data_IF_815825015898
#
_entry.id   IF_815825015898
#
_cell.length_a   1.000
_cell.length_b   1.000
_cell.length_c   1.000
_cell.angle_alpha   90.00
_cell.angle_beta   90.00
_cell.angle_gamma   90.00
#
_symmetry.space_group_name_H-M   'P 1'
#
loop_
_entity.id
_entity.type
_entity.pdbx_description
1 polymer ?
#
# COMPACT_ATOMS: atom_id res chain seq x y z
N UNK A 1 -7.39 19.97 -16.26
CA UNK A 1 -7.34 19.61 -15.03
C UNK A 1 -6.53 18.81 -14.81
N UNK A 2 -5.89 18.31 -13.06
CA UNK A 2 -4.36 17.99 -13.08
C UNK A 2 -5.35 16.46 -12.72
N UNK A 3 -4.43 15.80 -12.39
CA UNK A 3 -5.04 13.98 -11.91
C UNK A 3 -5.52 14.13 -10.15
N UNK A 4 -4.51 15.08 -9.53
CA UNK A 4 -4.56 15.18 -8.51
C UNK A 4 -6.05 15.74 -8.05
N UNK A 5 -6.65 16.99 -8.53
CA UNK A 5 -7.58 17.68 -8.35
C UNK A 5 -9.03 16.77 -8.78
N UNK A 6 -9.08 15.91 -9.95
CA UNK A 6 -9.93 14.59 -9.47
C UNK A 6 -9.97 13.53 -8.68
N UNK A 7 -8.47 12.98 -8.48
CA UNK A 7 -8.77 12.13 -7.04
C UNK A 7 -9.27 12.83 -6.16
N UNK A 8 -8.62 13.57 -5.79
CA UNK A 8 -9.72 15.13 -4.53
C UNK A 8 -10.82 14.97 -4.52
N UNK A 9 -11.55 15.20 -5.96
CA UNK A 9 -12.99 15.25 -5.85
C UNK A 9 -13.55 13.94 -5.90
N UNK A 10 -12.98 12.83 -6.18
CA UNK A 10 -13.57 11.53 -5.64
C UNK A 10 -13.52 11.13 -4.81
N UNK A 11 -12.39 11.06 -3.53
CA UNK A 11 -12.13 11.03 -2.65
C UNK A 11 -13.17 11.53 -1.37
N UNK A 12 -13.63 12.91 -1.26
CA UNK A 12 -14.31 13.75 -0.94
C UNK A 12 -15.85 13.02 -1.43
N UNK A 13 -16.19 12.83 -2.57
CA UNK A 13 -17.86 11.88 -3.12
C UNK A 13 -17.71 11.17 -2.15
N UNK A 14 -16.90 9.95 -2.24
CA UNK A 14 -16.37 8.77 -1.26
C UNK A 14 -16.77 9.16 -0.11
N UNK A 15 -16.34 9.75 0.69
CA UNK A 15 -16.50 9.76 1.86
C UNK A 15 -17.63 10.62 2.49
N UNK A 16 -18.45 11.26 1.61
CA UNK A 16 -19.75 12.08 1.76
C UNK A 16 -20.43 10.64 1.97
N UNK A 17 -20.37 9.68 0.84
CA UNK A 17 -21.48 8.30 1.12
C UNK A 17 -20.88 7.53 1.91
N UNK A 18 -19.87 7.31 2.57
CA UNK A 18 -19.92 6.44 4.03
C UNK A 18 -20.71 7.29 5.45
N UNK A 19 -21.01 8.73 5.16
CA UNK A 19 -21.78 8.92 6.19
C UNK A 19 -22.94 8.03 6.36
N UNK A 20 -23.16 6.97 7.61
CA UNK A 20 -24.19 6.29 7.71
C UNK A 20 -25.93 7.11 8.06
N UNK A 21 -25.39 8.79 8.15
CA UNK A 21 -26.20 9.74 8.77
C UNK A 21 -27.42 9.82 7.41
N UNK A 22 -27.35 9.53 6.17
CA UNK A 22 -27.86 9.72 5.20
C UNK A 22 -29.45 7.97 5.31
N UNK A 23 -28.89 7.18 5.44
CA UNK A 23 -29.32 6.12 5.24
C UNK A 23 -30.44 6.07 6.72
N UNK A 24 -29.87 6.63 7.70
CA UNK A 24 -30.62 7.28 9.03
C UNK A 24 -31.69 8.20 8.53
N UNK A 25 -31.70 9.06 7.93
CA UNK A 25 -32.82 10.19 7.68
C UNK A 25 -33.92 9.31 6.94
N UNK A 26 -33.66 8.49 5.65
CA UNK A 26 -35.05 7.87 5.51
C UNK A 26 -35.31 6.53 6.18
N UNK A 27 -34.91 6.01 6.93
CA UNK A 27 -35.49 5.47 8.44
C UNK A 27 -35.81 6.11 9.08
N UNK A 28 -35.61 7.38 9.84
CA UNK A 28 -35.89 8.14 10.97
C UNK A 28 -37.58 9.10 10.07
N UNK A 29 -37.14 8.98 8.49
CA UNK A 29 -38.37 9.79 8.02
C UNK A 29 -39.94 8.92 8.25
N UNK A 30 -39.22 7.71 8.01
CA UNK A 30 -40.21 6.40 7.94
C UNK A 30 -40.72 6.23 9.58
N UNK A 31 -39.98 6.30 10.55
CA UNK A 31 -40.47 6.22 11.95
C UNK A 31 -41.63 7.33 12.49
N UNK A 32 -40.89 8.55 11.94
CA UNK A 32 -41.82 9.60 12.13
C UNK A 32 -43.09 9.19 11.24
N UNK A 33 -43.24 9.27 9.93
CA UNK A 33 -44.14 8.82 9.44
C UNK A 33 -45.33 7.63 9.92
N UNK A 34 -44.70 6.25 10.78
CA UNK A 34 -45.62 5.26 11.36
C UNK A 34 -46.41 5.98 12.61
N UNK A 35 -45.30 6.86 13.31
CA UNK A 35 -45.66 7.58 14.63
C UNK A 35 -46.84 8.63 14.55
N UNK A 36 -46.63 9.38 13.23
CA UNK A 36 -47.71 10.44 13.01
C UNK A 36 -49.65 9.69 12.35
N UNK A 37 -48.90 8.44 11.81
CA UNK A 37 -50.16 7.20 10.68
C UNK A 37 -51.09 7.31 12.21
N UNK A 38 -50.52 6.54 13.20
CA UNK A 38 -50.91 6.01 14.46
C UNK A 38 -51.30 6.90 15.38
N UNK A 39 -51.07 8.38 15.30
CA UNK A 39 -51.73 9.23 16.17
C UNK A 39 -53.37 10.02 15.67
N UNK A 40 -53.98 9.52 15.78
CA UNK A 40 -55.34 9.65 15.60
C UNK A 40 -56.03 10.00 14.37
N UNK A 41 -57.34 9.76 14.25
CA UNK A 41 -58.38 10.23 13.15
C UNK A 41 -58.87 11.44 12.77
N UNK A 42 -58.39 12.41 13.46
CA UNK A 42 -58.53 14.08 12.86
C UNK A 42 -57.58 14.57 12.38
N UNK A 43 -56.36 13.92 11.58
CA UNK A 43 -55.90 15.26 10.96
C UNK A 43 -55.71 14.39 9.38
N UNK A 44 -57.04 13.50 8.83
CA UNK A 44 -56.92 13.04 7.68
C UNK A 44 -56.34 13.88 6.41
N UNK A 45 -56.73 15.41 6.32
CA UNK A 45 -55.69 16.63 5.60
C UNK A 45 -54.58 16.57 5.70
N UNK A 46 -54.10 16.88 7.08
CA UNK A 46 -52.48 16.69 7.02
C UNK A 46 -51.97 15.56 6.46
N UNK A 47 -52.35 14.28 6.90
CA UNK A 47 -51.46 13.78 6.29
C UNK A 47 -50.95 13.20 4.94
N UNK A 48 -52.46 13.33 4.39
CA UNK A 48 -51.86 13.45 3.10
C UNK A 48 -51.36 14.41 2.48
N UNK A 49 -51.23 15.86 2.90
CA UNK A 49 -50.19 16.38 2.87
C UNK A 49 -48.76 16.23 2.91
N UNK A 50 -48.88 15.66 3.95
CA UNK A 50 -47.36 15.16 4.92
C UNK A 50 -46.83 14.39 3.41
N UNK A 51 -47.47 13.23 3.38
CA UNK A 51 -47.26 12.29 2.25
C UNK A 51 -46.60 12.35 0.88
N UNK A 52 -47.05 13.56 0.43
CA UNK A 52 -46.90 13.87 -0.73
C UNK A 52 -45.96 14.72 -0.58
N UNK A 53 -45.30 15.66 0.29
CA UNK A 53 -44.16 16.24 0.94
C UNK A 53 -42.75 15.58 0.71
N UNK A 54 -43.40 14.39 1.59
CA UNK A 54 -42.31 12.97 2.02
C UNK A 54 -41.88 12.49 0.32
N UNK A 55 -42.77 12.17 -0.24
CA UNK A 55 -42.71 11.38 -1.64
C UNK A 55 -42.01 12.58 -2.44
N UNK A 56 -42.15 13.45 -2.41
CA UNK A 56 -41.50 14.80 -2.99
C UNK A 56 -39.99 15.01 -3.02
N UNK A 57 -39.57 14.66 -1.11
CA UNK A 57 -38.44 14.69 -0.64
C UNK A 57 -37.14 13.23 -1.05
N UNK A 58 -38.53 12.19 -1.04
CA UNK A 58 -37.85 10.70 -1.24
C UNK A 58 -37.03 10.55 -3.07
N UNK A 59 -38.02 11.82 -3.36
CA UNK A 59 -37.70 11.93 -5.28
C UNK A 59 -36.59 12.91 -5.43
N UNK A 60 -36.45 13.91 -4.68
CA UNK A 60 -35.51 14.33 -4.94
C UNK A 60 -33.99 13.47 -4.36
N UNK A 61 -34.54 13.45 -3.49
CA UNK A 61 -32.75 12.10 -2.73
C UNK A 61 -32.40 11.56 -4.08
N UNK A 62 -33.39 10.72 -4.64
CA UNK A 62 -33.22 9.39 -5.67
C UNK A 62 -32.75 10.24 -6.85
N UNK A 63 -32.83 11.44 -7.20
CA UNK A 63 -32.57 12.03 -8.78
C UNK A 63 -31.10 12.89 -7.64
N UNK A 64 -30.71 13.06 -6.86
CA UNK A 64 -29.81 13.57 -5.60
C UNK A 64 -28.69 12.29 -6.14
N UNK A 65 -28.88 10.77 -5.72
CA UNK A 65 -28.34 10.07 -6.04
C UNK A 65 -27.87 9.38 -7.27
N UNK A 66 -28.77 9.70 -8.17
CA UNK A 66 -28.44 9.18 -9.03
C UNK A 66 -27.56 10.68 -9.97
N UNK A 67 -27.56 12.00 -9.92
CA UNK A 67 -27.06 13.07 -9.82
C UNK A 67 -25.53 12.29 -9.49
N UNK A 68 -24.80 12.19 -8.05
CA UNK A 68 -23.84 12.02 -7.49
C UNK A 68 -23.00 10.70 -8.20
N UNK A 69 -23.86 9.55 -8.56
CA UNK A 69 -22.96 7.91 -9.18
C UNK A 69 -22.65 8.75 -10.44
N UNK A 70 -23.59 9.76 -11.49
CA UNK A 70 -23.40 9.97 -12.60
C UNK A 70 -22.12 10.86 -12.76
N UNK A 71 -22.16 11.76 -11.59
CA UNK A 71 -20.40 12.31 -11.63
C UNK A 71 -19.38 11.42 -10.85
N UNK A 72 -19.46 10.85 -9.81
CA UNK A 72 -18.85 9.66 -9.70
C UNK A 72 -18.13 8.99 -10.86
N UNK A 73 -18.71 8.37 -11.83
CA UNK A 73 -18.51 8.21 -12.79
C UNK A 73 -17.96 8.90 -14.00
N UNK A 74 -18.28 9.94 -14.01
CA UNK A 74 -17.21 10.98 -15.08
C UNK A 74 -16.29 11.13 -14.14
N UNK A 75 -16.10 11.37 -13.34
CA UNK A 75 -14.53 11.41 -12.40
C UNK A 75 -13.57 9.95 -12.51
N UNK A 76 -14.37 8.85 -12.43
CA UNK A 76 -13.61 7.50 -12.61
C UNK A 76 -12.94 7.53 -14.21
N UNK A 77 -13.99 8.09 -15.52
CA UNK A 77 -13.50 7.79 -16.35
C UNK A 77 -12.36 8.94 -17.12
N UNK A 78 -12.64 10.00 -15.84
CA UNK A 78 -11.29 10.74 -16.38
C UNK A 78 -9.95 10.59 -15.74
N UNK A 79 -10.02 9.85 -14.74
CA UNK A 79 -8.96 9.39 -14.14
C UNK A 79 -8.25 8.65 -14.93
N UNK A 80 -9.07 7.36 -15.68
CA UNK A 80 -8.58 6.83 -16.37
C UNK A 80 -8.28 7.24 -17.70
N UNK A 81 -8.72 7.94 -18.35
CA UNK A 81 -8.06 8.80 -19.29
C UNK A 81 -6.73 9.43 -18.91
N UNK A 82 -6.44 9.87 -17.77
CA UNK A 82 -5.20 10.84 -17.19
C UNK A 82 -4.07 9.66 -16.79
N UNK A 83 -4.75 8.34 -16.43
CA UNK A 83 -3.45 7.55 -15.90
C UNK A 83 -2.58 7.54 -16.71
N UNK A 84 -2.49 6.51 -17.99
CA UNK A 84 -1.59 6.49 -19.02
C UNK A 84 -0.38 7.36 -19.10
N UNK A 85 -0.89 9.06 -18.87
CA UNK A 85 0.17 9.97 -19.01
C UNK A 85 1.40 9.80 -17.82
N UNK A 86 0.80 9.28 -16.35
CA UNK A 86 1.75 9.36 -15.04
C UNK A 86 2.05 8.29 -15.46
N UNK A 87 1.75 7.01 -15.84
CA UNK A 87 2.70 5.98 -16.14
C UNK A 87 4.00 6.12 -17.10
N UNK A 88 3.75 6.43 -18.29
CA UNK A 88 4.74 7.13 -19.10
C UNK A 88 5.59 8.12 -18.65
N UNK A 89 5.15 8.91 -18.15
CA UNK A 89 6.04 9.82 -16.90
C UNK A 89 6.81 9.18 -15.78
N UNK A 90 6.30 8.28 -14.80
CA UNK A 90 7.18 7.79 -13.94
C UNK A 90 8.02 6.68 -14.68
N UNK A 91 7.38 5.93 -16.13
CA UNK A 91 8.89 5.25 -16.24
C UNK A 91 10.34 6.35 -17.06
N UNK A 92 9.63 7.10 -17.71
CA UNK A 92 10.88 8.13 -18.09
C UNK A 92 11.86 8.83 -16.67
N UNK A 93 11.12 9.28 -16.03
CA UNK A 93 11.45 9.42 -15.09
C UNK A 93 12.87 8.33 -14.11
N UNK A 94 12.27 7.06 -13.68
CA UNK A 94 12.71 6.46 -13.60
C UNK A 94 14.21 5.82 -14.24
N UNK A 95 13.98 5.89 -15.66
CA UNK A 95 14.50 5.74 -16.59
C UNK A 95 16.28 6.45 -16.81
N UNK A 96 15.74 7.95 -16.49
CA UNK A 96 16.77 9.31 -16.07
C UNK A 96 17.11 8.82 -14.86
N UNK A 97 16.84 8.64 -13.81
CA UNK A 97 17.47 8.14 -12.76
C UNK A 97 18.07 7.19 -12.40
N UNK A 98 18.24 6.38 -13.12
CA UNK A 98 18.78 5.08 -13.39
C UNK A 98 19.67 5.30 -13.76
N UNK A 99 19.89 6.36 -14.63
CA UNK A 99 21.25 6.66 -15.46
C UNK A 99 22.45 7.53 -14.58
N UNK A 100 21.63 8.21 -13.69
CA UNK A 100 22.54 9.69 -13.20
C UNK A 100 22.28 9.20 -11.31
N UNK A 101 21.83 8.42 -10.48
CA UNK A 101 22.10 8.23 -9.21
C UNK A 101 23.38 8.07 -8.35
N UNK A 102 23.53 9.34 -7.87
CA UNK A 102 24.63 9.15 -6.85
C UNK A 102 24.74 8.67 -5.57
N UNK A 103 25.57 8.42 -5.07
CA UNK A 103 25.57 7.53 -3.63
C UNK A 103 24.87 8.36 -2.66
N UNK A 104 25.36 9.79 -2.79
CA UNK A 104 24.94 11.00 -1.99
C UNK A 104 23.36 11.55 -2.40
N UNK A 105 23.08 11.18 -3.42
CA UNK A 105 22.10 11.56 -3.88
C UNK A 105 20.88 10.61 -2.95
N UNK A 106 21.13 8.91 -3.48
CA UNK A 106 20.60 7.97 -2.75
C UNK A 106 20.17 8.20 -1.33
N UNK A 107 21.26 8.50 -0.29
CA UNK A 107 21.43 8.81 1.04
C UNK A 107 20.97 10.07 1.42
N UNK A 108 20.73 10.87 0.77
CA UNK A 108 20.00 12.11 1.27
C UNK A 108 18.51 12.24 0.47
N UNK A 109 18.37 11.54 0.15
CA UNK A 109 16.60 11.48 -0.28
C UNK A 109 16.03 11.17 0.39
N UNK A 110 15.69 12.64 1.21
CA UNK A 110 14.61 12.38 2.18
C UNK A 110 13.37 12.11 1.82
N UNK A 111 12.01 11.14 2.62
CA UNK A 111 11.12 11.64 2.20
C UNK A 111 10.45 12.79 1.78
N UNK A 112 9.38 13.39 1.08
CA UNK A 112 9.01 14.96 1.33
C UNK A 112 7.87 14.89 2.53
N UNK A 113 7.50 13.97 3.31
CA UNK A 113 6.53 13.09 4.23
C UNK A 113 7.11 12.33 4.98
N UNK A 114 7.72 12.45 6.59
CA UNK A 114 7.72 11.84 7.20
C UNK A 114 6.55 10.97 7.49
N UNK A 115 7.19 9.45 7.17
CA UNK A 115 6.21 8.32 7.31
C UNK A 115 5.53 8.34 9.22
N UNK A 116 4.21 9.03 9.16
CA UNK A 116 3.73 8.80 10.71
C UNK A 116 3.69 7.89 11.62
N UNK A 117 3.72 6.30 11.16
CA UNK A 117 4.16 5.55 12.36
C UNK A 117 5.12 4.38 11.96
N UNK A 118 6.11 4.69 12.02
CA UNK A 118 7.28 4.04 12.27
C UNK A 118 7.59 2.88 12.89
N UNK A 119 6.80 2.94 14.11
CA UNK A 119 6.94 2.00 15.47
C UNK A 119 6.32 0.99 15.05
N UNK A 120 4.85 1.14 14.66
CA UNK A 120 3.89 -0.12 13.76
C UNK A 120 4.62 -0.93 12.92
N UNK A 121 4.90 0.06 12.02
CA UNK A 121 5.95 -0.76 10.88
C UNK A 121 7.58 -1.12 11.25
N UNK A 122 7.73 -0.67 12.49
CA UNK A 122 8.72 -1.61 12.74
C UNK A 122 8.08 -2.69 13.60
N UNK A 123 7.44 -3.20 14.73
CA UNK A 123 6.34 -3.48 15.33
C UNK A 123 6.40 -4.85 14.25
N UNK A 124 5.41 -4.50 13.05
CA UNK A 124 5.27 -5.50 12.03
C UNK A 124 6.47 -6.08 11.72
N UNK A 125 7.67 -5.31 11.50
CA UNK A 125 8.78 -6.16 10.85
C UNK A 125 9.18 -7.41 12.28
N UNK A 126 9.30 -7.07 13.30
CA UNK A 126 9.77 -7.32 14.51
C UNK A 126 8.66 -8.80 14.53
N UNK A 127 7.74 -9.01 14.05
CA UNK A 127 7.00 -9.93 14.56
C UNK A 127 7.11 -11.48 13.42
N UNK A 128 7.86 -10.62 12.37
CA UNK A 128 8.46 -11.66 11.59
C UNK A 128 9.48 -12.36 11.52
N UNK A 129 10.66 -11.76 12.48
CA UNK A 129 12.10 -11.56 12.71
C UNK A 129 12.27 -13.41 13.33
N UNK A 130 12.59 -13.99 12.78
CA UNK A 130 12.97 -15.32 13.43
C UNK A 130 14.38 -15.65 12.81
N UNK A 131 15.54 -16.05 13.79
CA UNK A 131 17.05 -16.18 13.79
C UNK A 131 17.20 -17.61 13.01
N UNK A 132 16.35 -18.44 13.04
CA UNK A 132 16.13 -19.50 12.14
C UNK A 132 15.73 -19.51 10.71
N UNK A 133 15.12 -18.46 10.27
CA UNK A 133 14.58 -18.22 8.76
C UNK A 133 15.82 -16.91 8.01
N UNK A 134 16.01 -17.41 7.09
CA UNK A 134 16.45 -16.21 5.81
C UNK A 134 15.65 -15.04 5.97
N UNK A 135 16.07 -13.48 6.19
CA UNK A 135 15.83 -12.51 6.22
C UNK A 135 16.02 -11.74 4.61
N UNK A 136 15.72 -11.04 3.98
CA UNK A 136 15.76 -10.03 2.69
C UNK A 136 15.71 -8.70 3.08
N UNK A 137 16.35 -7.45 2.97
CA UNK A 137 16.07 -6.35 2.83
C UNK A 137 16.77 -5.53 1.47
N UNK A 138 15.09 -5.03 0.72
CA UNK A 138 15.59 -4.74 -0.61
C UNK A 138 15.72 -3.01 -0.71
N UNK A 139 16.61 -2.15 -1.04
CA UNK A 139 16.80 -0.88 -1.01
C UNK A 139 17.24 -0.21 0.82
N UNK A 140 18.40 0.07 0.61
CA UNK A 140 18.69 0.14 2.16
C UNK A 140 19.15 1.69 1.94
N UNK A 141 17.53 2.29 2.39
CA UNK A 141 17.51 3.66 3.07
C UNK A 141 17.49 4.13 4.15
N UNK A 142 17.62 3.24 5.57
CA UNK A 142 17.67 3.87 6.87
C UNK A 142 18.59 2.26 7.59
N UNK A 143 19.92 2.22 8.35
CA UNK A 143 20.48 1.05 8.67
C UNK A 143 19.84 0.93 9.82
N UNK A 144 18.54 1.52 10.80
CA UNK A 144 17.82 1.07 11.50
C UNK A 144 16.91 -0.11 11.55
N UNK A 145 16.50 -0.27 10.37
CA UNK A 145 15.37 -1.23 9.67
C UNK A 145 16.09 -2.48 9.81
N UNK A 146 17.57 -2.41 9.16
CA UNK A 146 18.68 -3.64 8.73
C UNK A 146 18.73 -3.98 10.46
N UNK A 147 18.79 -2.87 11.35
CA UNK A 147 19.07 -3.64 13.14
C UNK A 147 18.10 -4.58 13.58
N UNK A 148 17.05 -3.94 13.24
CA UNK A 148 15.65 -4.64 13.39
C UNK A 148 15.37 -5.88 12.78
N UNK A 149 15.58 -6.37 12.06
CA UNK A 149 16.04 -7.72 11.04
C UNK A 149 17.31 -8.61 11.13
N UNK A 150 18.33 -8.27 11.46
CA UNK A 150 19.59 -8.39 11.53
C UNK A 150 19.40 -9.64 12.22
N UNK A 151 18.70 -10.30 13.17
CA UNK A 151 18.62 -11.44 13.94
C UNK A 151 18.27 -12.78 13.10
N UNK A 152 17.93 -12.83 11.47
CA UNK A 152 17.32 -13.21 10.85
C UNK A 152 18.79 -13.56 9.98
N UNK A 153 18.80 -15.17 10.07
CA UNK A 153 20.36 -15.77 9.41
C UNK A 153 20.01 -16.58 8.54
N UNK A 154 20.61 -16.49 7.50
CA UNK A 154 21.21 -15.39 6.98
C UNK A 154 20.77 -14.15 6.41
N UNK A 155 21.08 -12.89 6.60
CA UNK A 155 20.17 -11.73 5.66
C UNK A 155 21.08 -11.34 4.70
N UNK A 156 19.78 -11.75 3.71
CA UNK A 156 20.18 -10.93 2.26
C UNK A 156 20.35 -9.38 2.13
N UNK A 157 21.11 -8.48 1.58
CA UNK A 157 20.63 -6.97 1.90
C UNK A 157 20.89 -6.85 0.04
N UNK A 158 20.17 -6.42 -0.48
CA UNK A 158 19.75 -6.38 -2.02
C UNK A 158 19.65 -4.68 -2.43
N UNK A 159 20.48 -4.55 -3.46
CA UNK A 159 20.26 -3.02 -3.37
C UNK A 159 21.02 -3.24 -5.40
N UNK A 160 20.92 -2.05 -6.34
CA UNK A 160 21.35 -1.95 -7.47
C UNK A 160 22.57 -0.78 -6.93
N UNK A 161 22.84 -0.95 -6.13
CA UNK A 161 24.25 0.35 -5.74
C UNK A 161 25.03 -0.78 -4.89
N UNK A 162 26.27 -1.00 -5.39
CA UNK A 162 27.25 -2.05 -4.61
C UNK A 162 28.03 -0.94 -3.40
N UNK A 163 27.41 0.17 -3.14
CA UNK A 163 28.53 0.94 -2.30
C UNK A 163 27.24 1.35 -1.36
N UNK A 164 26.16 1.09 -1.30
CA UNK A 164 25.03 1.62 -0.54
C UNK A 164 25.40 0.22 0.18
N UNK A 165 24.99 -0.78 -0.33
CA UNK A 165 25.47 -2.00 0.30
C UNK A 165 26.30 -2.36 1.75
N UNK A 166 27.69 -1.72 1.21
CA UNK A 166 29.02 -1.60 1.89
C UNK A 166 28.56 -0.47 2.93
N UNK A 167 28.35 0.40 2.66
CA UNK A 167 27.68 1.63 3.84
C UNK A 167 26.81 0.73 4.70
N UNK A 168 25.84 -0.06 4.46
CA UNK A 168 24.87 -0.69 5.36
C UNK A 168 25.11 -1.70 5.92
N UNK A 169 26.51 -2.71 5.93
CA UNK A 169 27.06 -3.38 6.35
C UNK A 169 28.24 -2.69 7.36
N UNK A 170 28.74 -1.89 6.93
CA UNK A 170 29.87 -0.73 7.64
C UNK A 170 29.26 -0.90 9.25
N UNK A 171 28.07 -0.88 9.79
CA UNK A 171 28.04 -0.71 11.45
C UNK A 171 27.94 -1.54 12.04
N UNK A 172 27.88 -2.74 11.26
CA UNK A 172 28.12 -4.15 12.11
C UNK A 172 29.60 -4.70 12.28
N UNK A 173 29.57 -5.23 13.61
CA UNK A 173 30.80 -6.01 13.78
C UNK A 173 30.76 -7.17 12.62
N UNK A 174 31.85 -7.61 12.53
CA UNK A 174 32.45 -8.47 11.83
C UNK A 174 32.01 -9.89 11.95
N UNK A 175 31.71 -10.38 13.33
CA UNK A 175 30.67 -11.69 13.36
C UNK A 175 29.51 -11.67 12.84
N UNK A 176 29.05 -10.37 12.54
CA UNK A 176 27.68 -9.90 12.36
C UNK A 176 27.63 -10.36 10.52
N UNK A 177 28.47 -9.26 9.92
CA UNK A 177 28.83 -9.18 8.98
C UNK A 177 29.06 -10.59 7.80
N UNK A 178 29.42 -11.38 8.90
CA UNK A 178 29.65 -12.87 8.09
C UNK A 178 28.45 -13.13 7.89
N UNK A 179 27.24 -13.01 8.52
CA UNK A 179 25.79 -13.25 8.65
C UNK A 179 25.60 -12.55 7.56
N UNK A 180 25.58 -11.48 7.00
CA UNK A 180 25.31 -10.45 5.50
C UNK A 180 25.65 -11.02 4.40
N UNK A 181 24.51 -10.60 3.36
CA UNK A 181 24.85 -11.67 1.84
C UNK A 181 24.14 -10.20 1.52
N UNK A 182 25.48 -9.34 0.75
CA UNK A 182 25.05 -8.35 0.09
C UNK A 182 24.78 -8.80 -1.63
N UNK A 183 23.67 -9.12 -2.25
CA UNK A 183 23.38 -8.88 -3.45
C UNK A 183 23.03 -7.49 -4.55
N UNK A 184 23.71 -7.44 -5.09
CA UNK A 184 23.54 -6.73 -6.82
C UNK A 184 23.16 -6.86 -7.78
N UNK A 185 22.09 -5.93 -7.60
CA UNK A 185 20.85 -5.75 -8.76
C UNK A 185 21.31 -5.43 -10.14
N UNK A 186 22.34 -6.18 -11.08
CA UNK A 186 22.96 -6.25 -12.39
C UNK A 186 21.73 -5.45 -13.34
N UNK A 187 21.00 -6.07 -13.16
CA UNK A 187 19.91 -5.65 -14.59
C UNK A 187 18.74 -5.73 -14.41
N UNK A 188 18.03 -4.78 -13.75
CA UNK A 188 16.53 -4.04 -13.02
C UNK A 188 15.71 -4.09 -14.50
N UNK A 189 15.86 -3.77 -15.87
CA UNK A 189 15.11 -4.27 -16.81
C UNK A 189 14.72 -6.06 -17.31
N UNK A 190 15.37 -6.71 -16.70
CA UNK A 190 15.35 -8.18 -16.68
C UNK A 190 14.40 -8.35 -15.97
N UNK A 191 13.45 -9.47 -16.52
CA UNK A 191 12.52 -10.14 -15.66
C UNK A 191 12.66 -11.19 -14.45
N UNK A 192 13.94 -11.59 -14.26
CA UNK A 192 14.65 -12.08 -13.34
C UNK A 192 15.77 -11.74 -12.55
N UNK A 193 15.08 -10.32 -11.81
CA UNK A 193 15.88 -9.20 -11.28
C UNK A 193 16.40 -9.66 -9.58
N UNK A 194 15.56 -11.35 -9.15
CA UNK A 194 16.48 -11.72 -8.29
C UNK A 194 16.47 -13.60 -8.31
N UNK A 195 16.84 -13.56 -9.88
CA UNK A 195 17.44 -15.11 -10.34
C UNK A 195 18.40 -15.44 -9.63
N UNK A 196 19.21 -15.56 -9.14
CA UNK A 196 20.48 -15.58 -8.27
C UNK A 196 20.30 -15.98 -6.71
N UNK A 197 19.22 -15.38 -5.83
CA UNK A 197 18.71 -15.91 -4.76
C UNK A 197 17.82 -16.97 -4.69
N UNK A 198 17.55 -17.63 -3.38
CA UNK A 198 17.19 -18.75 -3.33
C UNK A 198 15.51 -18.86 -3.65
N UNK A 199 15.04 -19.68 -3.97
CA UNK A 199 13.66 -20.23 -3.95
C UNK A 199 13.16 -20.75 -2.72
N UNK A 200 11.92 -20.44 -2.25
CA UNK A 200 11.29 -20.95 -1.10
C UNK A 200 11.80 -20.47 0.51
N UNK A 201 12.90 -20.09 0.51
CA UNK A 201 13.55 -19.31 1.51
C UNK A 201 13.19 -18.62 2.64
N UNK A 202 12.74 -17.48 2.18
CA UNK A 202 12.71 -16.08 2.71
C UNK A 202 11.26 -16.31 4.36
N UNK A 203 12.09 -15.73 4.86
CA UNK A 203 10.58 -15.89 6.22
C UNK A 203 10.10 -14.06 6.31
N UNK A 204 11.35 -13.22 5.88
CA UNK A 204 10.95 -11.89 5.83
C UNK A 204 11.22 -11.07 4.47
N UNK A 205 10.89 -10.65 3.55
CA UNK A 205 11.29 -9.13 2.86
C UNK A 205 10.78 -8.20 3.24
N UNK A 206 11.73 -7.28 3.21
CA UNK A 206 11.47 -5.80 3.75
C UNK A 206 11.88 -5.28 2.83
N UNK A 207 11.06 -3.87 2.42
CA UNK A 207 11.41 -3.16 1.25
C UNK A 207 10.87 -1.59 2.15
N UNK A 208 11.96 -0.86 2.38
CA UNK A 208 11.55 0.90 2.64
C UNK A 208 12.08 2.02 1.88
N UNK A 209 11.14 2.53 1.38
CA UNK A 209 11.27 3.89 0.62
C UNK A 209 11.98 3.59 -1.27
N UNK A 210 11.35 2.26 -1.19
CA UNK A 210 12.16 1.53 -2.43
C UNK A 210 11.29 1.80 -3.23
N UNK A 211 10.50 1.05 -3.54
CA UNK A 211 9.05 0.82 -4.57
C UNK A 211 8.72 2.21 -4.63
N UNK A 212 8.27 3.48 -3.81
CA UNK A 212 8.12 4.67 -3.95
C UNK A 212 8.52 5.59 -4.98
N UNK A 213 9.70 4.57 -6.01
CA UNK A 213 10.62 5.20 -6.41
C UNK A 213 10.14 4.81 -8.14
N UNK A 214 9.54 3.26 -8.09
CA UNK A 214 9.73 2.80 -9.12
C UNK A 214 8.75 2.56 -10.04
N UNK A 215 8.23 2.38 -10.86
CA UNK A 215 7.40 2.40 -11.86
C UNK A 215 6.31 0.88 -11.50
N UNK A 216 5.20 0.83 -11.84
CA UNK A 216 4.27 0.27 -11.02
C UNK A 216 4.62 -1.59 -11.99
N UNK A 217 5.08 -1.43 -12.88
CA UNK A 217 5.66 -2.95 -13.47
C UNK A 217 6.66 -3.12 -12.91
N UNK A 218 7.78 -2.38 -12.96
CA UNK A 218 8.91 -2.75 -11.68
C UNK A 218 8.47 -3.35 -10.67
N UNK A 219 7.34 -2.66 -9.81
CA UNK A 219 7.04 -3.49 -8.71
C UNK A 219 6.32 -4.70 -8.71
N UNK A 220 5.65 -5.08 -10.10
CA UNK A 220 5.46 -5.93 -10.31
C UNK A 220 6.25 -6.85 -10.67
N UNK A 221 7.25 -6.79 -11.23
CA UNK A 221 8.37 -7.51 -11.19
C UNK A 221 8.49 -8.29 -9.99
N UNK A 222 9.32 -7.15 -8.93
CA UNK A 222 9.82 -7.33 -7.61
C UNK A 222 8.47 -8.64 -7.17
N UNK A 223 7.28 -7.82 -7.25
CA UNK A 223 6.35 -9.01 -6.04
C UNK A 223 6.27 -10.50 -7.03
N UNK A 224 6.38 -10.33 -8.48
CA UNK A 224 6.54 -11.75 -8.90
C UNK A 224 7.58 -12.62 -8.61
N UNK A 225 9.05 -12.00 -8.57
CA UNK A 225 10.39 -12.80 -8.52
C UNK A 225 9.93 -13.05 -6.52
N UNK A 226 9.88 -12.04 -5.73
CA UNK A 226 9.72 -12.05 -4.38
C UNK A 226 8.30 -13.44 -3.89
N UNK A 227 7.54 -13.19 -4.14
CA UNK A 227 6.62 -14.51 -4.29
C UNK A 227 7.24 -16.17 -4.33
N UNK A 228 7.92 -16.41 -5.42
CA UNK A 228 8.82 -17.25 -5.59
C UNK A 228 10.09 -17.72 -4.71
N UNK A 229 11.03 -16.18 -3.97
CA UNK A 229 12.03 -16.45 -2.99
C UNK A 229 10.90 -16.84 -1.69
N UNK A 230 10.22 -16.49 -1.23
CA UNK A 230 9.03 -16.24 -0.39
C UNK A 230 8.99 -17.82 0.19
N UNK A 231 8.86 -17.82 1.15
CA UNK A 231 8.51 -19.41 1.96
C UNK A 231 7.45 -19.83 2.03
N UNK A 232 6.78 -20.82 2.07
CA UNK A 232 4.93 -20.84 2.62
C UNK A 232 4.85 -20.14 3.90
N UNK A 233 3.95 -19.30 3.76
CA UNK A 233 3.46 -18.17 5.22
C UNK A 233 4.86 -17.14 5.49
N UNK A 234 5.79 -17.01 4.65
CA UNK A 234 6.40 -15.82 4.25
C UNK A 234 5.97 -14.34 4.33
N UNK A 235 6.60 -13.65 4.59
CA UNK A 235 6.24 -12.06 4.42
C UNK A 235 6.94 -11.44 3.51
N UNK A 236 5.93 -10.15 2.70
CA UNK A 236 6.33 -9.35 2.50
C UNK A 236 5.68 -7.70 3.01
N UNK A 237 6.79 -6.76 3.45
CA UNK A 237 6.32 -5.61 3.86
C UNK A 237 6.92 -4.58 3.13
N UNK A 238 6.28 -3.71 2.61
CA UNK A 238 7.01 -2.98 1.82
C UNK A 238 6.42 -1.27 2.00
N UNK A 239 6.59 -0.19 1.57
CA UNK A 239 6.43 0.85 1.04
C UNK A 239 6.45 1.04 0.16
N UNK A 240 5.28 2.21 -0.07
CA UNK A 240 4.99 2.64 -1.76
C UNK A 240 4.21 4.33 -1.70
N UNK A 241 4.04 4.90 -2.79
CA UNK A 241 3.74 5.85 -2.97
C UNK A 241 1.93 5.98 -2.97
N UNK A 242 1.00 6.32 -2.36
CA UNK A 242 -0.86 6.07 -2.55
C UNK A 242 -0.76 6.95 -3.29
N UNK A 243 -1.17 6.61 -4.75
CA UNK A 243 -1.86 7.30 -5.54
C UNK A 243 -3.33 7.44 -5.92
N UNK A 244 -4.26 5.81 -5.21
CA UNK A 244 -5.78 6.38 -4.27
C UNK A 244 -5.58 7.51 -3.90
N UNK A 245 -5.12 7.78 -3.80
CA UNK A 245 -5.17 9.61 -2.40
C UNK A 245 -4.45 10.47 -3.23
N UNK A 246 -5.06 11.83 -3.45
CA UNK A 246 -4.65 12.96 -3.98
C UNK A 246 -3.15 13.63 -3.26
N UNK A 247 -2.87 13.30 -2.35
CA UNK A 247 -1.38 13.83 -1.89
C UNK A 247 -0.55 12.69 -2.46
N UNK A 248 -0.78 11.45 -2.81
CA UNK A 248 0.06 10.61 -3.40
C UNK A 248 0.14 10.71 -5.02
N UNK A 249 -0.47 11.47 -5.60
CA UNK A 249 -0.87 12.21 -7.29
C UNK A 249 0.02 13.40 -7.19
N UNK A 250 -0.65 14.32 -6.05
CA UNK A 250 0.97 15.15 -5.81
C UNK A 250 1.75 15.20 -5.58
N UNK A 251 2.26 14.15 -5.12
CA UNK A 251 3.58 13.88 -4.82
C UNK A 251 4.63 13.45 -6.50
N UNK A 252 3.87 13.00 -7.72
CA UNK A 252 3.96 12.24 -8.62
C UNK A 252 4.40 13.66 -9.54
N UNK A 253 3.13 14.63 -9.14
CA UNK A 253 2.92 15.75 -10.36
C UNK A 253 4.00 17.45 -9.66
N UNK A 254 4.42 16.98 -8.63
CA UNK A 254 6.03 17.69 -8.14
C UNK A 254 7.20 16.30 -8.10
N UNK A 255 7.02 16.07 -8.99
CA UNK A 255 8.39 15.04 -9.46
C UNK A 255 9.06 14.08 -8.13
N UNK A 256 8.32 14.06 -7.16
CA UNK A 256 9.20 13.51 -6.04
C UNK A 256 9.06 12.21 -5.91
N UNK A 257 8.18 11.26 -6.80
CA UNK A 257 7.51 9.96 -6.74
C UNK A 257 6.75 9.29 -7.64
N UNK A 258 6.88 8.10 -8.13
CA UNK A 258 6.21 6.98 -9.10
C UNK A 258 4.16 7.48 -9.18
N UNK A 259 3.87 7.37 -10.25
CA UNK A 259 2.63 6.76 -9.96
C UNK A 259 1.91 5.51 -9.81
N UNK A 260 1.47 5.17 -8.41
CA UNK A 260 1.53 4.16 -7.77
C UNK A 260 0.11 3.96 -7.20
N UNK A 261 -1.06 3.73 -7.86
CA UNK A 261 -2.20 3.48 -7.24
C UNK A 261 -2.13 2.01 -6.37
N UNK A 262 -2.77 2.08 -5.45
CA UNK A 262 -2.58 0.72 -4.37
C UNK A 262 -3.72 -0.10 -4.53
N UNK A 263 -4.52 0.18 -4.93
CA UNK A 263 -5.64 -0.66 -5.76
C UNK A 263 -5.03 -1.34 -6.73
N UNK A 264 -4.58 -0.93 -7.44
CA UNK A 264 -3.62 -1.73 -8.98
C UNK A 264 -2.70 -2.54 -7.87
N UNK A 265 -1.97 -2.25 -6.86
CA UNK A 265 -0.72 -2.99 -6.34
C UNK A 265 -1.16 -4.52 -5.53
N UNK A 266 -2.55 -3.92 -5.06
CA UNK A 266 -3.42 -5.15 -4.54
C UNK A 266 -3.99 -5.83 -5.53
N UNK A 267 -4.69 -5.64 -6.78
CA UNK A 267 -4.65 -6.81 -7.52
C UNK A 267 -3.84 -7.33 -8.02
N UNK A 268 -2.46 -6.72 -8.85
CA UNK A 268 -1.30 -7.48 -8.60
C UNK A 268 -0.95 -8.72 -7.86
N UNK A 269 -0.90 -8.16 -6.30
CA UNK A 269 -0.53 -9.09 -5.35
C UNK A 269 -1.75 -10.00 -5.32
N UNK A 270 -3.05 -10.22 -5.14
CA UNK A 270 -4.13 -11.03 -5.31
C UNK A 270 -3.77 -11.76 -6.22
N UNK A 271 -3.30 -11.42 -7.48
CA UNK A 271 -3.59 -12.28 -8.68
C UNK A 271 -2.49 -13.31 -8.83
N UNK A 272 -1.21 -12.33 -8.14
CA UNK A 272 -0.12 -13.29 -8.14
C UNK A 272 -0.32 -14.81 -7.03
N UNK A 273 -1.34 -14.57 -6.19
CA UNK A 273 -1.66 -15.81 -5.46
C UNK A 273 -1.17 -15.23 -3.73
N UNK A 274 -1.06 -13.75 -3.58
CA UNK A 274 -0.72 -13.22 -2.01
C UNK A 274 -2.03 -12.72 -1.28
N UNK A 275 -2.20 -13.32 -0.11
CA UNK A 275 -2.99 -12.89 1.17
C UNK A 275 -2.68 -11.80 1.76
N UNK A 276 -3.43 -10.66 1.34
CA UNK A 276 -3.19 -9.17 1.91
C UNK A 276 -3.43 -9.07 3.35
N UNK A 277 -2.57 -8.86 4.13
CA UNK A 277 -2.57 -9.54 5.87
C UNK A 277 -3.28 -7.91 6.25
N UNK A 278 -2.25 -6.72 5.85
CA UNK A 278 -2.84 -4.88 6.48
C UNK A 278 -2.00 -4.23 5.35
N UNK A 279 -2.82 -3.28 4.66
CA UNK A 279 -2.69 -2.00 4.23
C UNK A 279 -3.04 -0.89 5.37
N UNK A 280 -1.65 -0.07 5.60
CA UNK A 280 -1.81 1.29 6.00
C UNK A 280 -1.19 2.43 5.20
N UNK A 281 -2.34 2.98 5.49
CA UNK A 281 -2.67 4.33 5.03
C UNK A 281 -2.49 5.68 5.74
N UNK A 282 -1.14 6.00 6.19
CA UNK A 282 -0.72 7.53 6.96
C UNK A 282 -1.82 8.39 6.60
N UNK A 283 -1.16 9.40 7.62
CA UNK A 283 -1.37 11.03 6.90
C UNK A 283 -0.24 11.39 6.01
N UNK A 284 -0.84 11.59 4.49
CA UNK A 284 0.24 11.77 3.52
C UNK A 284 -0.05 10.67 2.71
N UNK A 285 1.03 10.60 1.69
CA UNK A 285 0.88 10.11 0.48
C UNK A 285 1.81 8.87 0.38
N UNK A 286 2.34 8.35 1.81
CA UNK A 286 3.37 7.06 2.06
C UNK A 286 2.23 5.77 2.43
N UNK A 287 1.91 4.87 1.94
CA UNK A 287 1.08 3.52 2.99
C UNK A 287 2.12 2.27 2.46
N UNK A 288 2.12 1.55 3.20
CA UNK A 288 2.58 0.27 3.49
C UNK A 288 1.45 -1.06 3.55
N UNK A 289 2.32 -1.65 2.73
CA UNK A 289 1.03 -3.10 2.60
C UNK A 289 1.99 -4.41 3.10
N UNK A 290 1.41 -5.51 3.68
CA UNK A 290 2.11 -6.38 4.32
C UNK A 290 1.15 -7.67 4.04
N UNK A 291 1.95 -8.38 3.17
CA UNK A 291 1.30 -9.22 2.07
C UNK A 291 2.20 -10.94 2.45
N UNK A 292 1.36 -11.64 2.79
CA UNK A 292 1.80 -13.30 2.67
C UNK A 292 1.53 -13.90 1.60
N UNK A 293 2.93 -14.56 1.30
CA UNK A 293 2.60 -16.17 0.48
C UNK A 293 1.80 -16.86 1.64
N UNK A 294 0.30 -17.25 0.98
CA UNK A 294 -0.31 -18.76 1.74
C UNK A 294 0.45 -19.72 1.89
N UNK A 295 0.31 -20.49 3.07
CA UNK A 295 0.86 -21.71 3.80
C UNK A 295 1.60 -21.57 5.47
N UNK A 296 1.66 -22.24 6.14
CA UNK A 296 2.60 -22.61 7.53
C UNK A 296 4.14 -22.06 7.53
N UNK A 297 4.26 -21.45 8.18
CA UNK A 297 6.06 -21.22 8.36
C UNK A 297 6.27 -22.61 9.22
N UNK A 298 7.46 -23.19 8.53
CA UNK A 298 8.22 -24.16 8.90
C UNK A 298 9.66 -23.43 9.34
N UNK A 299 10.36 -23.81 10.38
CA UNK A 299 11.62 -23.51 10.50
C UNK A 299 12.71 -24.69 9.72
N UNK A 300 13.43 -23.83 8.89
CA UNK A 300 14.67 -24.87 8.62
C UNK A 300 15.43 -25.49 9.36
N UNK A 301 15.18 -25.07 10.59
CA UNK A 301 15.96 -26.11 11.66
C UNK A 301 15.28 -26.77 13.04
N UNK A 302 14.22 -27.31 12.21
CA UNK A 302 13.59 -27.96 12.94
C UNK A 302 12.77 -27.22 14.49
N UNK A 303 11.87 -27.67 14.77
CA UNK A 303 11.56 -27.46 16.23
C UNK A 303 10.53 -25.85 16.16
N UNK A 304 9.72 -25.85 17.11
CA UNK A 304 8.37 -24.65 17.41
C UNK A 304 9.24 -23.39 16.92
N UNK A 305 8.80 -22.56 16.01
CA UNK A 305 9.00 -21.25 16.02
C UNK A 305 8.58 -20.60 16.77
N UNK A 306 9.81 -19.34 17.35
CA UNK A 306 9.52 -18.37 18.41
C UNK A 306 8.48 -17.75 17.67
N UNK A 307 8.28 -17.29 16.12
CA UNK A 307 7.16 -16.73 15.75
C UNK A 307 5.86 -17.18 15.83
N UNK A 308 5.83 -18.77 15.79
CA UNK A 308 4.30 -18.79 16.49
C UNK A 308 3.73 -18.48 17.75
N UNK A 309 4.93 -17.60 18.72
CA UNK A 309 4.55 -17.39 19.99
C UNK A 309 4.38 -15.64 19.72
N UNK A 310 4.91 -15.05 19.06
CA UNK A 310 4.85 -13.58 18.45
C UNK A 310 3.82 -12.82 17.56
N UNK A 311 3.32 -14.40 17.02
CA UNK A 311 2.53 -14.26 15.31
C UNK A 311 0.85 -13.95 15.68
N UNK A 312 -0.19 -13.37 16.01
CA UNK A 312 -1.50 -13.49 16.06
C UNK A 312 -1.58 -14.30 14.78
N UNK A 313 -2.29 -15.19 15.32
CA UNK A 313 -3.06 -15.87 13.98
C UNK A 313 -4.54 -14.88 13.46
#
# INVERSE_FOLDING_TARGET
>A
MKLSQVVAYLNMLESTNMDPSYGNITDKLDDILHAVKNRDVQYHSTTAELDERLADVRHSISKFDQSLQSLKQQLKNEVARLEPEYYAESWRRYEQEMCFETVEYLVDRKLPIEFGDLDRLRGTIKSYTDWRLPGMVIGIRKEKFVEDIVPMDPLYLVDHNQQLLTIAMSPFTTEYQRRLRPYVINDWKNAEILSALPHNQFGLVFAYNYFNWKPIEIIEKFLTEIYQKLRPGGALVFTYNECDNWYGVGAVENAWMCYTPGSRIQTIARNLGYKIIEQYTGAGNIAWLELRRPGKIHSLRGGQTMAKIIRRE
#
